data_IF_347222649546
#
_entry.id   IF_347222649546
#
_cell.length_a   1.000
_cell.length_b   1.000
_cell.length_c   1.000
_cell.angle_alpha   90.00
_cell.angle_beta   90.00
_cell.angle_gamma   90.00
#
_symmetry.space_group_name_H-M   'P 1'
#
loop_
_entity.id
_entity.type
_entity.pdbx_description
1 polymer ?
#
# COMPACT_ATOMS: atom_id res chain seq x y z
N UNK A 1 23.98 15.80 1.55
CA UNK A 1 22.56 15.38 2.25
C UNK A 1 22.34 14.11 2.60
N UNK A 2 22.88 14.55 4.47
CA UNK A 2 22.85 13.34 5.31
C UNK A 2 21.89 12.53 5.22
N UNK A 3 22.33 11.16 4.52
CA UNK A 3 21.11 10.64 3.96
C UNK A 3 21.01 9.85 5.69
N UNK A 4 19.38 10.47 6.13
CA UNK A 4 18.63 10.25 7.26
C UNK A 4 18.25 8.86 7.25
N UNK A 5 18.60 7.91 7.16
CA UNK A 5 18.28 6.47 7.33
C UNK A 5 17.11 5.92 8.60
N UNK A 6 17.83 6.58 9.68
CA UNK A 6 17.24 6.34 10.80
C UNK A 6 15.84 6.60 10.98
N UNK A 7 14.81 7.30 10.26
CA UNK A 7 13.91 7.82 9.99
C UNK A 7 12.92 6.75 9.20
N UNK A 8 13.08 6.63 7.95
CA UNK A 8 12.59 5.49 7.26
C UNK A 8 12.57 4.19 8.04
N UNK A 9 13.86 3.72 8.49
CA UNK A 9 14.03 2.36 9.39
C UNK A 9 13.13 2.21 10.19
N UNK A 10 13.46 3.41 11.20
CA UNK A 10 12.52 3.11 12.34
C UNK A 10 10.79 3.10 11.99
N UNK A 11 10.37 4.01 10.87
CA UNK A 11 9.09 3.97 10.18
C UNK A 11 8.43 2.28 10.01
N UNK A 12 9.43 1.71 9.70
CA UNK A 12 9.13 0.42 9.09
C UNK A 12 9.60 -0.38 9.83
N UNK A 13 10.07 -0.81 10.48
CA UNK A 13 10.08 -0.99 12.32
C UNK A 13 8.71 -1.17 12.92
N UNK A 14 8.25 -0.19 13.46
CA UNK A 14 7.13 0.06 14.23
C UNK A 14 5.82 -0.45 13.00
N UNK A 15 6.13 -0.22 11.57
CA UNK A 15 5.17 -0.91 10.48
C UNK A 15 5.10 -2.42 10.94
N UNK A 16 6.26 -2.94 10.97
CA UNK A 16 6.32 -4.15 10.89
C UNK A 16 5.63 -5.05 12.67
N UNK A 17 6.26 -4.06 13.57
CA UNK A 17 5.80 -4.51 14.87
C UNK A 17 4.30 -4.52 14.95
N UNK A 18 3.57 -3.65 14.34
CA UNK A 18 2.08 -3.19 13.89
C UNK A 18 1.49 -4.75 13.48
N UNK A 19 1.93 -4.98 12.70
CA UNK A 19 1.77 -6.63 12.10
C UNK A 19 1.91 -7.36 12.79
N UNK A 20 3.04 -7.60 13.60
CA UNK A 20 3.27 -8.45 14.59
C UNK A 20 2.29 -8.94 16.01
N UNK A 21 2.10 -7.99 16.67
CA UNK A 21 0.79 -7.38 17.40
C UNK A 21 0.05 -7.81 16.78
N UNK A 22 -0.69 -7.51 15.35
CA UNK A 22 -2.19 -7.79 15.11
C UNK A 22 -2.03 -9.45 14.89
N UNK A 23 -0.92 -10.08 14.41
CA UNK A 23 -0.64 -11.68 14.57
C UNK A 23 -0.96 -12.36 15.58
N UNK A 24 -0.53 -11.73 16.32
CA UNK A 24 -0.55 -12.38 17.91
C UNK A 24 -1.89 -11.97 18.31
N UNK A 25 -2.60 -11.38 18.49
CA UNK A 25 -3.79 -10.63 18.82
C UNK A 25 -4.35 -11.92 17.95
N UNK A 26 -4.42 -12.48 17.30
CA UNK A 26 -4.99 -13.41 16.42
C UNK A 26 -5.22 -14.97 16.87
N UNK A 27 -4.15 -15.25 17.62
CA UNK A 27 -3.51 -15.91 18.33
C UNK A 27 -4.62 -16.77 19.41
N UNK A 28 -4.80 -15.76 20.08
CA UNK A 28 -5.62 -15.45 21.33
C UNK A 28 -7.26 -15.47 20.90
N UNK A 29 -7.52 -15.11 19.74
CA UNK A 29 -8.79 -15.44 18.93
C UNK A 29 -9.27 -16.46 19.09
N UNK A 30 -9.58 -17.30 20.15
CA UNK A 30 -10.63 -18.73 19.91
C UNK A 30 -11.83 -18.55 19.31
N UNK A 31 -12.12 -17.75 18.60
CA UNK A 31 -13.32 -17.61 17.83
C UNK A 31 -13.14 -16.53 16.73
N UNK A 32 -13.40 -16.65 15.12
CA UNK A 32 -13.02 -15.51 14.37
C UNK A 32 -15.04 -15.62 14.39
N UNK A 33 -14.65 -13.84 14.81
CA UNK A 33 -16.23 -13.22 14.80
C UNK A 33 -16.31 -12.58 13.40
N UNK A 34 -16.44 -12.76 12.13
CA UNK A 34 -16.44 -12.48 11.22
C UNK A 34 -17.38 -10.72 11.08
N UNK A 35 -17.88 -10.79 11.81
CA UNK A 35 -18.68 -9.24 11.63
C UNK A 35 -17.44 -7.89 11.86
N UNK A 36 -16.17 -8.75 13.24
CA UNK A 36 -15.37 -7.90 13.76
C UNK A 36 -13.80 -7.95 12.32
N UNK A 37 -13.77 -9.26 11.45
CA UNK A 37 -13.03 -9.55 10.47
C UNK A 37 -13.53 -8.70 9.62
N UNK A 38 -14.39 -8.52 9.05
CA UNK A 38 -14.91 -7.69 7.88
C UNK A 38 -14.93 -5.96 8.25
N UNK A 39 -14.91 -5.71 9.31
CA UNK A 39 -14.92 -4.23 9.68
C UNK A 39 -13.54 -4.30 9.75
N UNK A 40 -12.21 -5.19 10.31
CA UNK A 40 -10.93 -4.76 10.22
C UNK A 40 -10.32 -4.74 8.62
N UNK A 41 -11.12 -5.96 8.00
CA UNK A 41 -10.23 -5.93 6.73
C UNK A 41 -10.94 -4.44 6.05
N UNK A 42 -12.15 -4.20 6.19
CA UNK A 42 -12.89 -3.19 5.11
C UNK A 42 -11.94 -2.02 5.70
N UNK A 43 -11.64 -1.51 7.25
CA UNK A 43 -10.81 -0.46 7.63
C UNK A 43 -9.59 -0.34 6.81
N UNK A 44 -8.66 -1.91 6.80
CA UNK A 44 -7.27 -1.90 6.30
C UNK A 44 -7.73 -1.62 4.60
N UNK A 45 -8.70 -1.67 3.97
CA UNK A 45 -9.09 -1.45 2.69
C UNK A 45 -8.71 -0.07 2.34
N UNK A 46 -9.52 0.65 3.23
CA UNK A 46 -10.19 1.88 3.14
C UNK A 46 -8.73 2.87 3.26
N UNK A 47 -7.79 2.61 4.36
CA UNK A 47 -6.57 2.81 4.86
C UNK A 47 -5.99 3.45 3.38
N UNK A 48 -5.58 1.80 2.49
CA UNK A 48 -4.72 1.72 1.43
C UNK A 48 -5.21 2.25 0.19
N UNK A 49 -6.67 2.74 0.13
CA UNK A 49 -7.33 3.22 -0.92
C UNK A 49 -6.79 4.55 -0.62
N UNK A 50 -6.57 5.19 0.71
CA UNK A 50 -6.67 6.66 0.67
C UNK A 50 -4.98 7.36 0.44
N UNK A 51 -4.14 6.27 1.24
CA UNK A 51 -2.81 6.20 0.80
C UNK A 51 -2.15 6.22 -0.69
N UNK A 52 -3.01 5.49 -1.60
CA UNK A 52 -2.81 5.27 -2.92
C UNK A 52 -3.15 6.16 -3.59
N UNK A 53 -4.24 6.62 -3.49
CA UNK A 53 -5.04 8.00 -4.50
C UNK A 53 -4.63 9.60 -3.79
N UNK A 54 -4.44 9.33 -2.68
CA UNK A 54 -4.41 10.57 -1.96
C UNK A 54 -2.64 11.25 -1.66
N UNK A 55 -2.26 10.12 -1.01
CA UNK A 55 -0.72 10.42 -1.05
C UNK A 55 0.41 10.09 -2.15
N UNK A 56 0.27 8.88 -2.44
CA UNK A 56 1.32 8.50 -3.92
C UNK A 56 0.86 8.99 -4.77
N UNK A 57 -0.37 8.86 -5.41
CA UNK A 57 -0.59 9.39 -6.46
C UNK A 57 -0.40 10.73 -6.95
N UNK A 58 -0.68 11.41 -5.61
CA UNK A 58 -0.34 12.92 -5.73
C UNK A 58 0.69 13.60 -5.64
N UNK A 59 1.78 12.87 -4.85
CA UNK A 59 3.44 12.81 -5.22
C UNK A 59 3.73 12.54 -6.30
N UNK A 60 3.68 11.39 -6.81
CA UNK A 60 3.74 11.07 -8.23
C UNK A 60 3.27 11.75 -9.17
N UNK A 61 2.30 12.38 -9.09
CA UNK A 61 1.86 13.37 -9.95
C UNK A 61 2.45 14.89 -10.04
N UNK A 62 2.84 15.49 -8.98
CA UNK A 62 3.72 16.84 -8.73
C UNK A 62 5.21 16.46 -8.82
N UNK A 63 5.53 15.23 -8.55
CA UNK A 63 7.05 14.67 -9.42
C UNK A 63 7.33 14.71 -10.67
N UNK A 64 6.61 13.98 -11.31
CA UNK A 64 6.49 13.91 -12.49
C UNK A 64 5.92 15.41 -13.61
N UNK A 65 5.06 15.82 -13.35
CA UNK A 65 4.81 17.24 -13.98
C UNK A 65 5.89 18.50 -13.48
N UNK A 66 6.57 18.09 -12.72
CA UNK A 66 7.42 19.65 -12.23
C UNK A 66 8.80 18.78 -13.30
N UNK A 67 8.97 17.64 -13.80
CA UNK A 67 10.00 17.52 -14.80
C UNK A 67 9.92 17.06 -16.02
N UNK A 68 8.46 16.58 -16.56
CA UNK A 68 8.07 16.72 -17.93
C UNK A 68 6.95 17.66 -18.24
N UNK A 69 6.43 18.51 -17.52
CA UNK A 69 5.47 19.39 -17.87
C UNK A 69 4.12 18.93 -17.21
N UNK A 70 2.91 19.64 -17.56
CA UNK A 70 1.27 19.24 -16.85
C UNK A 70 0.77 18.08 -17.34
N UNK A 71 1.20 18.00 -18.63
CA UNK A 71 0.31 17.24 -19.59
C UNK A 71 0.86 15.46 -19.71
N UNK A 72 2.08 16.03 -19.97
CA UNK A 72 2.73 14.46 -20.16
C UNK A 72 3.19 13.88 -18.74
N UNK A 73 3.76 15.06 -17.79
CA UNK A 73 3.55 14.35 -16.30
C UNK A 73 2.14 13.28 -15.84
N UNK A 74 1.22 14.18 -15.75
CA UNK A 74 -0.15 13.75 -15.67
C UNK A 74 -0.32 12.03 -16.38
N UNK A 75 -0.16 12.53 -17.30
CA UNK A 75 -0.65 11.44 -18.22
C UNK A 75 -0.31 9.95 -17.81
N UNK A 76 1.63 10.13 -17.71
CA UNK A 76 2.61 9.34 -17.29
C UNK A 76 2.00 9.10 -15.92
N UNK A 77 1.87 9.92 -15.30
CA UNK A 77 1.89 9.34 -13.54
C UNK A 77 0.25 8.46 -13.61
N UNK A 78 -0.32 8.74 -14.56
CA UNK A 78 -1.77 7.75 -14.54
C UNK A 78 -1.62 6.28 -15.24
N UNK A 79 -0.68 6.18 -16.16
CA UNK A 79 -0.30 4.92 -16.78
C UNK A 79 0.46 4.05 -16.19
N UNK A 80 1.61 4.58 -15.26
CA UNK A 80 2.55 3.87 -14.09
C UNK A 80 1.28 3.58 -13.02
N UNK A 81 0.78 4.11 -12.90
CA UNK A 81 -0.42 3.91 -11.94
C UNK A 81 -1.33 2.39 -11.86
N UNK A 82 -2.20 2.94 -13.12
CA UNK A 82 -2.89 1.44 -13.81
C UNK A 82 -2.00 0.60 -14.38
N UNK A 83 -0.82 1.13 -15.08
CA UNK A 83 0.45 -0.37 -14.89
C UNK A 83 0.40 -0.93 -14.22
N UNK A 84 0.71 -0.40 -13.13
CA UNK A 84 1.00 -1.16 -11.80
C UNK A 84 0.32 -2.11 -11.29
N UNK A 85 -1.17 -1.58 -11.05
CA UNK A 85 -2.35 -2.22 -11.00
C UNK A 85 -2.43 -3.64 -11.62
N UNK A 86 -2.44 -3.48 -13.30
CA UNK A 86 -2.17 -4.39 -13.73
C UNK A 86 -1.20 -5.52 -13.59
N UNK A 87 -0.08 -4.90 -13.54
CA UNK A 87 1.21 -5.90 -13.45
C UNK A 87 0.55 -6.53 -11.55
N UNK A 88 0.43 -6.29 -11.15
CA UNK A 88 0.16 -7.15 -10.03
C UNK A 88 -1.06 -7.53 -10.39
N UNK A 89 -1.94 -7.38 -10.91
CA UNK A 89 -2.95 -8.73 -11.39
C UNK A 89 -2.41 -9.64 -12.51
N UNK A 90 -1.39 -9.19 -12.70
CA UNK A 90 -0.68 -10.56 -13.68
C UNK A 90 -0.31 -11.37 -12.79
N UNK A 91 0.65 -10.61 -11.88
CA UNK A 91 1.21 -11.40 -10.53
C UNK A 91 0.78 -11.97 -10.03
N UNK A 92 -0.65 -12.23 -9.53
CA UNK A 92 -1.61 -12.35 -9.08
C UNK A 92 -2.48 -13.82 -9.93
N UNK A 93 -2.40 -13.67 -11.08
CA UNK A 93 -2.85 -14.79 -11.68
C UNK A 93 -2.03 -15.81 -12.38
N UNK A 94 -0.79 -15.62 -12.24
CA UNK A 94 0.44 -16.19 -11.94
C UNK A 94 1.16 -16.93 -10.78
N UNK A 95 1.03 -17.02 -9.67
CA UNK A 95 1.17 -17.22 -8.34
C UNK A 95 -0.26 -18.63 -8.48
N UNK A 96 0.19 -19.67 -8.66
CA UNK A 96 -0.25 -20.37 -8.45
C UNK A 96 -1.40 -20.97 -6.87
N UNK A 97 -2.79 -21.03 -6.75
CA UNK A 97 -3.25 -21.01 -5.61
C UNK A 97 -3.37 -22.25 -5.57
N UNK A 98 -2.59 -22.85 -4.66
CA UNK A 98 -2.20 -24.10 -3.90
C UNK A 98 -2.76 -23.94 -2.66
N UNK A 99 -4.40 -24.42 -2.78
CA UNK A 99 -5.14 -24.79 -2.21
C UNK A 99 -5.20 -25.91 -1.18
#
# INVERSE_FOLDING_TARGET
MEQSILTPFLLTLFAGLATGIGSLAALFARRTNRKFLSFSLGLSAGVMIYVSFVELFGEARISLTNELGGTAGMLLTVLCFFGGMLLIGIIDRLIPSFE
#
